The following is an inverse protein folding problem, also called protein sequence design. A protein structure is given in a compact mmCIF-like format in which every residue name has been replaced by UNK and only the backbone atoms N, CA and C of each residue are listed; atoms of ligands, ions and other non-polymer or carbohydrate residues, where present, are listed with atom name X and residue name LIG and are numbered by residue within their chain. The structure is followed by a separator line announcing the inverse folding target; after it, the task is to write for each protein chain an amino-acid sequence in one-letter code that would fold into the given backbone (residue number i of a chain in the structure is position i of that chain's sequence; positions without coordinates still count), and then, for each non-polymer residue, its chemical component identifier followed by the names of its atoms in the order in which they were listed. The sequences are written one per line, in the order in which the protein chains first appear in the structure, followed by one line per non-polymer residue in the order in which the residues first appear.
data_IF_721483114810
#
_entry.id   IF_721483114810
#
_cell.length_a   1.000
_cell.length_b   1.000
_cell.length_c   1.000
_cell.angle_alpha   90.00
_cell.angle_beta   90.00
_cell.angle_gamma   90.00
#
_symmetry.space_group_name_H-M   'P 1'
#
loop_
_entity.id
_entity.type
_entity.pdbx_description
1 polymer ?
#
# COMPACT_ATOMS: atom_id res chain seq x y z
N UNK A 1 -26.39 -3.05 -17.61
CA UNK A 1 -24.95 -2.80 -18.26
C UNK A 1 -24.63 -3.98 -17.58
N UNK A 2 -24.23 -4.56 -18.68
CA UNK A 2 -23.45 -5.86 -18.93
C UNK A 2 -21.70 -5.98 -18.58
N UNK A 3 -21.33 -6.30 -17.82
CA UNK A 3 -19.80 -6.24 -17.92
C UNK A 3 -19.47 -7.16 -18.57
N UNK A 4 -18.06 -6.85 -19.72
CA UNK A 4 -17.78 -7.36 -20.54
C UNK A 4 -16.72 -9.15 -19.24
N UNK A 5 -16.18 -10.12 -20.07
CA UNK A 5 -15.81 -10.92 -19.55
C UNK A 5 -14.55 -10.48 -18.83
N UNK A 6 -13.91 -10.83 -17.68
CA UNK A 6 -12.73 -10.04 -17.00
C UNK A 6 -11.80 -10.34 -18.13
N UNK A 7 -10.78 -8.92 -17.87
CA UNK A 7 -9.40 -9.11 -18.95
C UNK A 7 -8.14 -8.97 -17.46
N UNK A 8 -6.86 -10.23 -17.70
CA UNK A 8 -5.42 -9.99 -17.40
C UNK A 8 -4.81 -9.01 -18.02
N UNK A 9 -4.54 -8.11 -16.75
CA UNK A 9 -3.41 -7.15 -16.71
C UNK A 9 -2.44 -7.18 -15.91
N UNK A 10 -1.48 -7.77 -16.11
CA UNK A 10 -0.05 -8.28 -14.75
C UNK A 10 0.60 -7.00 -14.88
N UNK A 11 0.59 -6.31 -15.52
CA UNK A 11 1.90 -5.51 -16.37
C UNK A 11 1.36 -4.12 -15.52
N UNK A 12 -0.25 -3.95 -15.57
CA UNK A 12 -0.85 -2.71 -14.31
C UNK A 12 -1.34 -3.11 -12.89
N UNK A 13 -1.68 -4.32 -13.09
CA UNK A 13 -1.99 -4.89 -11.02
C UNK A 13 -1.03 -5.42 -10.66
N UNK A 14 0.30 -5.71 -11.49
CA UNK A 14 1.56 -6.59 -10.73
C UNK A 14 2.63 -5.93 -11.22
N UNK A 15 2.53 -4.42 -11.30
CA UNK A 15 3.43 -3.81 -12.08
C UNK A 15 4.97 -4.14 -11.24
N UNK A 16 5.03 -4.08 -9.96
CA UNK A 16 6.32 -5.04 -9.27
C UNK A 16 7.04 -5.86 -9.56
N UNK A 17 6.05 -7.16 -10.04
CA UNK A 17 6.84 -8.08 -10.36
C UNK A 17 7.43 -7.76 -12.16
N UNK A 18 7.27 -6.39 -12.80
CA UNK A 18 7.53 -6.28 -14.02
C UNK A 18 8.71 -5.39 -14.00
N UNK A 19 8.82 -4.72 -12.74
CA UNK A 19 9.75 -3.48 -12.46
C UNK A 19 11.57 -3.81 -11.88
N UNK A 20 12.42 -4.18 -12.80
CA UNK A 20 13.96 -4.82 -12.58
C UNK A 20 14.27 -3.66 -11.45
N UNK A 21 14.14 -2.45 -11.48
CA UNK A 21 14.60 -1.95 -10.31
C UNK A 21 14.17 -2.32 -9.03
N UNK A 22 13.29 -2.64 -8.33
CA UNK A 22 11.89 -2.58 -7.53
C UNK A 22 12.79 -4.15 -6.93
N UNK A 23 12.61 -5.26 -8.18
CA UNK A 23 13.36 -6.63 -7.96
C UNK A 23 14.80 -6.58 -7.40
N UNK A 24 15.76 -5.91 -8.36
CA UNK A 24 17.18 -5.44 -7.72
C UNK A 24 17.10 -4.79 -6.84
N UNK A 25 16.91 -3.88 -6.14
CA UNK A 25 16.77 -2.84 -4.92
C UNK A 25 16.38 -3.33 -3.60
N UNK A 26 15.00 -4.18 -3.91
CA UNK A 26 14.27 -4.85 -2.83
C UNK A 26 14.01 -5.90 -2.48
N UNK A 27 13.17 -6.76 -3.65
CA UNK A 27 12.90 -7.90 -3.88
C UNK A 27 14.05 -8.81 -3.78
N UNK A 28 15.18 -8.69 -4.47
CA UNK A 28 16.32 -9.76 -4.31
C UNK A 28 17.43 -9.17 -3.70
N UNK A 29 17.51 -8.12 -2.76
CA UNK A 29 18.40 -7.13 -1.39
C UNK A 29 18.05 -8.19 -0.28
N UNK A 30 19.09 -8.78 -0.02
CA UNK A 30 18.96 -8.96 1.25
C UNK A 30 19.21 -8.43 2.19
N UNK A 31 19.35 -7.03 1.99
CA UNK A 31 19.30 -5.57 3.18
C UNK A 31 18.16 -5.28 3.29
N UNK A 32 17.26 -5.16 2.50
CA UNK A 32 16.17 -4.46 2.19
C UNK A 32 14.87 -4.40 3.22
N UNK A 33 15.22 -5.29 3.97
CA UNK A 33 14.63 -5.67 5.20
C UNK A 33 15.01 -5.55 6.67
N UNK A 34 16.67 -4.88 6.39
CA UNK A 34 16.77 -4.83 7.57
C UNK A 34 16.34 -4.71 9.02
N UNK A 35 15.68 -3.70 8.82
CA UNK A 35 14.41 -3.58 10.14
C UNK A 35 13.40 -4.16 10.39
N UNK A 36 13.35 -5.30 9.51
CA UNK A 36 12.23 -6.20 10.22
C UNK A 36 13.36 -7.47 10.58
N UNK A 37 14.29 -7.84 9.94
CA UNK A 37 15.36 -8.97 10.75
C UNK A 37 16.09 -8.67 11.86
N UNK A 38 16.20 -7.11 12.55
CA UNK A 38 17.14 -6.70 13.80
C UNK A 38 15.47 -6.45 14.30
N UNK A 39 14.39 -6.49 14.02
CA UNK A 39 13.10 -6.10 14.95
C UNK A 39 12.80 -7.66 15.63
N UNK A 40 12.75 -8.88 14.79
CA UNK A 40 12.75 -9.97 15.20
C UNK A 40 13.61 -10.70 16.13
N UNK A 41 14.78 -10.19 16.50
CA UNK A 41 15.34 -10.49 17.39
C UNK A 41 16.06 -9.44 18.80
N UNK A 42 14.90 -8.17 18.53
CA UNK A 42 14.79 -7.03 19.13
C UNK A 42 13.96 -7.45 20.81
N UNK A 43 13.99 -6.98 21.82
CA UNK A 43 13.37 -6.57 22.98
C UNK A 43 12.20 -7.05 23.20
N UNK A 44 11.30 -6.66 22.38
CA UNK A 44 10.08 -6.17 22.00
C UNK A 44 9.35 -7.77 21.38
N UNK A 45 10.02 -8.24 20.41
CA UNK A 45 9.60 -9.96 19.66
C UNK A 45 10.70 -10.72 21.19
N UNK A 46 11.51 -10.48 21.99
CA UNK A 46 11.81 -11.47 22.38
C UNK A 46 11.01 -11.71 23.53
N UNK A 47 10.58 -10.53 24.49
CA UNK A 47 9.41 -10.52 25.50
C UNK A 47 7.86 -11.17 25.07
N UNK A 48 7.94 -11.41 23.87
CA UNK A 48 6.66 -12.40 23.38
C UNK A 48 6.99 -13.48 22.72
N UNK A 49 8.03 -13.93 22.50
CA UNK A 49 8.77 -15.27 22.57
C UNK A 49 8.55 -15.79 24.12
N UNK A 50 9.47 -15.40 24.81
CA UNK A 50 9.21 -15.71 26.40
C UNK A 50 7.68 -15.74 26.35
N UNK A 51 6.43 -15.19 26.55
CA UNK A 51 5.59 -15.12 27.06
C UNK A 51 4.88 -16.23 26.43
N UNK A 52 4.78 -16.05 24.91
CA UNK A 52 3.88 -17.26 24.23
C UNK A 52 4.74 -18.77 24.50
N UNK A 53 5.99 -19.06 24.86
CA UNK A 53 6.28 -20.14 25.22
C UNK A 53 5.66 -20.80 26.65
N UNK A 54 6.06 -19.71 27.36
CA UNK A 54 5.53 -19.93 29.09
C UNK A 54 4.14 -20.23 28.88
N UNK A 55 2.95 -19.94 27.92
CA UNK A 55 1.52 -20.12 27.97
C UNK A 55 1.63 -21.70 27.04
N UNK A 56 2.21 -21.83 26.19
CA UNK A 56 2.46 -23.12 25.63
C UNK A 56 3.13 -24.01 26.43
N UNK A 57 3.90 -23.94 27.55
CA UNK A 57 4.73 -24.77 28.29
C UNK A 57 6.04 -25.44 27.70
N UNK A 58 6.17 -25.01 26.87
CA UNK A 58 7.47 -25.35 25.95
C UNK A 58 8.78 -24.65 25.67
N UNK A 59 9.83 -25.24 26.04
CA UNK A 59 11.21 -24.33 26.11
C UNK A 59 10.89 -23.48 24.75
N UNK A 60 11.78 -21.88 25.27
CA UNK A 60 11.66 -20.89 23.98
C UNK A 60 12.51 -20.82 23.02
N UNK A 61 14.07 -21.52 23.31
CA UNK A 61 14.74 -21.99 22.42
C UNK A 61 14.18 -22.79 21.45
N UNK A 62 13.43 -23.48 21.04
CA UNK A 62 11.79 -24.04 20.51
C UNK A 62 11.49 -23.22 19.38
N UNK A 63 11.44 -21.53 19.37
CA UNK A 63 10.79 -20.71 18.38
C UNK A 63 11.78 -19.77 18.37
N UNK A 64 10.97 -19.40 17.12
CA UNK A 64 11.78 -17.84 16.88
C UNK A 64 11.02 -16.82 16.37
N UNK A 65 10.52 -16.10 15.98
CA UNK A 65 9.72 -14.35 15.63
C UNK A 65 8.81 -15.11 14.19
N UNK A 66 9.85 -15.82 13.31
CA UNK A 66 8.28 -16.41 12.42
C UNK A 66 7.66 -17.34 12.43
N UNK A 67 8.27 -18.52 13.45
CA UNK A 67 6.90 -19.61 14.31
C UNK A 67 6.25 -18.55 15.31
N UNK A 68 6.28 -17.27 15.59
CA UNK A 68 4.83 -16.63 16.38
C UNK A 68 4.27 -16.34 15.49
N UNK A 69 4.94 -15.54 14.69
CA UNK A 69 4.13 -14.68 13.58
C UNK A 69 2.97 -16.17 12.97
N UNK A 70 3.72 -17.42 12.58
CA UNK A 70 2.61 -18.06 11.29
C UNK A 70 1.56 -18.89 13.18
N UNK A 71 2.26 -18.75 14.40
CA UNK A 71 1.03 -18.86 15.35
C UNK A 71 -0.31 -17.72 15.25
N UNK A 72 0.22 -16.71 15.40
CA UNK A 72 -0.56 -15.65 15.48
C UNK A 72 -1.37 -15.23 13.92
N UNK A 73 -1.10 -15.51 12.83
CA UNK A 73 -1.19 -15.53 11.60
C UNK A 73 -2.77 -16.78 11.53
N UNK A 74 -1.96 -17.92 12.12
CA UNK A 74 -3.16 -18.69 12.35
C UNK A 74 -4.56 -18.80 13.33
N UNK A 75 -4.50 -17.79 13.70
CA UNK A 75 -5.55 -17.52 14.52
C UNK A 75 -6.12 -16.54 13.71
N UNK A 76 -5.80 -15.62 13.18
CA UNK A 76 -6.39 -14.72 12.15
C UNK A 76 -7.18 -14.92 10.50
N UNK A 77 -6.25 -16.22 10.26
CA UNK A 77 -6.72 -16.60 9.05
C UNK A 77 -8.10 -17.79 9.55
N UNK A 78 -8.38 -18.98 10.65
CA UNK A 78 -9.21 -19.34 11.33
C UNK A 78 -10.89 -18.65 11.46
N UNK A 79 -10.33 -16.91 12.24
CA UNK A 79 -10.93 -15.81 12.03
C UNK A 79 -11.92 -15.59 10.65
N UNK A 80 -10.83 -15.16 9.78
CA UNK A 80 -11.31 -14.77 8.43
C UNK A 80 -11.83 -15.47 7.68
N UNK A 81 -11.49 -16.73 7.42
CA UNK A 81 -12.03 -17.81 6.52
C UNK A 81 -12.54 -18.93 6.84
N UNK A 82 -12.99 -19.04 8.46
CA UNK A 82 -13.94 -19.61 8.85
C UNK A 82 -15.00 -19.14 10.29
N UNK A 83 -14.61 -17.86 10.36
CA UNK A 83 -15.70 -17.20 11.41
C UNK A 83 -15.29 -18.10 13.05
N UNK A 84 -14.44 -18.25 13.12
CA UNK A 84 -13.76 -19.26 14.29
C UNK A 84 -12.71 -18.45 15.35
N UNK A 85 -12.93 -18.15 16.52
CA UNK A 85 -11.98 -17.47 17.33
C UNK A 85 -10.95 -19.11 17.97
N UNK A 86 -9.96 -19.07 17.02
CA UNK A 86 -8.82 -20.61 17.27
C UNK A 86 -7.92 -20.29 18.59
N UNK A 87 -8.43 -21.16 19.32
CA UNK A 87 -7.28 -21.35 20.50
C UNK A 87 -6.05 -20.34 20.61
N UNK A 88 -5.52 -20.68 18.86
CA UNK A 88 -3.71 -20.18 18.89
C UNK A 88 -4.57 -18.48 19.06
N UNK A 89 -5.45 -17.83 19.11
CA UNK A 89 -6.05 -16.45 19.45
C UNK A 89 -5.68 -16.08 21.24
N UNK A 90 -5.59 -17.09 21.71
CA UNK A 90 -5.99 -16.93 23.30
C UNK A 90 -4.68 -17.04 23.50
N UNK A 91 -3.46 -17.53 22.76
CA UNK A 91 -2.55 -17.96 23.14
C UNK A 91 -1.51 -15.77 22.97
N UNK A 92 -2.15 -15.21 22.52
CA UNK A 92 -1.63 -13.55 22.50
C UNK A 92 -2.30 -12.99 23.30
N UNK A 93 -1.93 -11.78 24.04
CA UNK A 93 -2.10 -10.73 24.63
C UNK A 93 -2.40 -9.44 23.78
N UNK A 94 -3.22 -8.86 24.00
CA UNK A 94 -2.99 -7.17 22.95
C UNK A 94 -1.76 -6.64 22.87
N UNK A 95 -1.26 -6.44 23.89
CA UNK A 95 0.27 -5.96 23.58
C UNK A 95 1.41 -7.22 22.92
N UNK A 96 1.18 -8.16 22.89
CA UNK A 96 1.66 -9.05 21.97
C UNK A 96 1.56 -9.13 20.18
N UNK A 97 -0.03 -8.62 20.02
CA UNK A 97 -0.82 -8.37 19.19
C UNK A 97 -0.06 -7.35 18.54
N UNK A 98 -0.04 -6.15 19.60
CA UNK A 98 0.39 -4.97 18.83
C UNK A 98 2.11 -4.70 18.16
N UNK A 99 2.95 -5.92 18.96
CA UNK A 99 4.49 -6.06 18.69
C UNK A 99 4.35 -6.63 17.59
N UNK A 100 3.64 -7.82 16.92
CA UNK A 100 3.26 -8.50 15.65
C UNK A 100 2.94 -8.14 14.89
N UNK A 101 2.12 -7.27 14.89
CA UNK A 101 1.56 -5.71 14.05
C UNK A 101 2.26 -5.29 13.60
N UNK A 102 3.02 -4.68 14.46
CA UNK A 102 4.67 -3.58 14.15
C UNK A 102 5.38 -4.08 13.00
N UNK A 103 5.69 -5.98 13.95
CA UNK A 103 6.72 -6.42 12.85
C UNK A 103 5.94 -6.75 11.45
N UNK A 104 4.72 -6.53 11.16
CA UNK A 104 4.19 -7.30 10.03
C UNK A 104 4.22 -5.39 9.17
N UNK A 105 3.80 -4.29 9.97
CA UNK A 105 4.21 -2.93 9.30
C UNK A 105 5.06 -2.87 8.90
N UNK A 106 6.58 -3.21 9.93
CA UNK A 106 8.02 -2.84 9.20
C UNK A 106 8.35 -3.31 7.76
N UNK A 107 8.04 -4.76 7.68
CA UNK A 107 7.83 -5.64 6.36
C UNK A 107 6.70 -4.73 5.28
N UNK A 108 5.73 -4.37 5.21
CA UNK A 108 5.32 -3.75 3.97
C UNK A 108 5.55 -2.62 4.34
N UNK A 109 6.22 -1.31 5.37
CA UNK A 109 6.56 -0.60 4.84
C UNK A 109 7.53 0.04 4.05
N UNK A 110 8.98 -1.20 4.61
CA UNK A 110 9.70 -1.20 3.81
C UNK A 110 9.91 -2.01 2.47
N UNK A 111 8.82 -2.71 2.02
CA UNK A 111 9.31 -3.65 1.08
C UNK A 111 7.88 -3.22 -0.22
N UNK A 112 6.90 -2.42 0.39
CA UNK A 112 5.61 -1.78 -0.39
C UNK A 112 5.28 -0.53 -0.28
N UNK A 113 6.10 -0.01 0.62
CA UNK A 113 5.45 1.52 0.62
C UNK A 113 7.17 2.39 0.59
N UNK A 114 6.96 3.66 1.86
CA UNK A 114 8.16 4.38 2.03
C UNK A 114 9.59 3.80 2.60
N UNK A 115 9.86 2.64 2.81
CA UNK A 115 11.06 2.00 2.66
C UNK A 115 12.22 2.99 1.26
N UNK A 116 11.71 2.37 0.50
CA UNK A 116 12.13 3.08 -1.10
C UNK A 116 11.47 3.60 -1.92
N UNK A 117 11.98 4.73 -2.13
CA UNK A 117 11.68 5.18 -3.63
C UNK A 117 10.67 4.78 -4.69
N UNK A 118 11.59 3.57 -5.11
CA UNK A 118 11.22 3.07 -6.21
C UNK A 118 9.75 2.18 -5.68
N UNK A 119 9.41 1.69 -4.60
CA UNK A 119 8.37 0.88 -3.73
C UNK A 119 7.13 1.74 -4.51
N UNK A 120 6.84 3.01 -4.43
CA UNK A 120 5.90 4.02 -4.60
C UNK A 120 5.99 4.44 -6.12
N UNK A 121 7.38 4.59 -6.71
CA UNK A 121 7.28 4.84 -7.82
C UNK A 121 6.70 3.47 -9.08
N UNK A 122 6.94 2.77 -9.08
CA UNK A 122 6.90 1.57 -9.25
C UNK A 122 5.19 1.74 -10.11
N UNK A 123 4.17 2.07 -9.11
CA UNK A 123 3.00 2.23 -9.28
C UNK A 123 2.51 3.07 -10.53
N UNK A 124 3.91 4.37 -11.00
CA UNK A 124 3.45 4.91 -11.61
C UNK A 124 2.28 4.56 -12.73
N UNK A 125 1.98 3.48 -13.58
CA UNK A 125 1.42 3.14 -14.74
C UNK A 125 -0.50 3.19 -14.10
N UNK A 126 -0.78 2.20 -12.49
CA UNK A 126 -1.46 2.29 -12.11
C UNK A 126 -2.50 3.71 -12.11
N UNK A 127 -1.45 4.74 -11.15
CA UNK A 127 -1.69 6.22 -10.99
C UNK A 127 -2.53 7.04 -12.70
N UNK A 128 -1.50 6.64 -13.45
CA UNK A 128 -1.64 7.48 -14.62
C UNK A 128 -3.48 6.80 -15.46
N UNK A 129 -3.17 5.52 -14.91
CA UNK A 129 -4.56 5.09 -15.76
C UNK A 129 -5.65 4.98 -15.06
N UNK A 130 -5.71 5.28 -13.64
CA UNK A 130 -6.93 5.85 -13.06
C UNK A 130 -6.82 7.36 -13.71
N UNK A 131 -6.08 8.15 -13.57
CA UNK A 131 -6.56 9.46 -13.97
C UNK A 131 -6.42 9.98 -15.35
N UNK A 132 -6.26 8.35 -16.59
CA UNK A 132 -6.34 8.72 -17.88
C UNK A 132 -8.50 8.51 -17.71
N UNK A 133 -8.85 7.56 -17.41
CA UNK A 133 -10.03 6.78 -17.34
C UNK A 133 -11.02 8.72 -16.13
N UNK A 134 -10.77 9.24 -15.47
CA UNK A 134 -10.96 9.91 -15.29
C UNK A 134 -11.50 10.84 -16.16
N UNK A 135 -10.22 11.51 -16.74
CA UNK A 135 -9.69 12.63 -17.78
C UNK A 135 -10.95 12.45 -19.30
N UNK A 136 -10.69 11.07 -19.48
CA UNK A 136 -11.66 10.43 -21.09
C UNK A 136 -13.19 10.79 -20.21
N UNK A 137 -13.55 10.31 -19.05
CA UNK A 137 -15.06 10.60 -18.69
C UNK A 137 -15.17 12.05 -18.51
N UNK A 138 -14.51 12.87 -18.27
CA UNK A 138 -14.46 14.66 -18.48
C UNK A 138 -14.90 14.75 -19.36
N UNK A 139 -13.73 14.48 -20.60
CA UNK A 139 -13.87 15.10 -22.00
C UNK A 139 -15.35 14.68 -22.65
N UNK A 140 -15.66 13.52 -22.44
CA UNK A 140 -17.34 12.90 -23.05
C UNK A 140 -18.23 13.28 -22.48
N UNK A 141 -18.43 13.74 -21.17
CA UNK A 141 -19.64 14.79 -20.37
C UNK A 141 -19.38 15.86 -20.90
N UNK A 142 -17.88 16.43 -21.58
CA UNK A 142 -18.17 18.55 -22.19
C UNK A 142 -18.79 18.07 -23.36
N UNK A 143 -18.29 16.78 -24.17
CA UNK A 143 -18.44 17.09 -25.05
C UNK A 143 -20.19 16.12 -25.38
N UNK A 144 -20.74 16.49 -24.31
CA UNK A 144 -22.66 16.06 -24.53
C UNK A 144 -22.32 14.43 -24.51
N UNK A 145 -21.17 13.09 -24.87
CA UNK A 145 -21.46 12.12 -25.23
C UNK A 145 -21.85 11.11 -23.90
N UNK A 146 -22.40 10.06 -24.09
CA UNK A 146 -22.26 8.91 -23.14
C UNK A 146 -21.20 8.95 -22.59
N UNK A 147 -20.82 8.36 -21.15
CA UNK A 147 -19.82 8.10 -20.72
C UNK A 147 -19.52 6.69 -20.62
N UNK A 148 -18.49 6.26 -21.81
CA UNK A 148 -18.68 5.05 -22.20
C UNK A 148 -18.34 4.32 -20.95
N UNK A 149 -17.27 4.60 -19.84
CA UNK A 149 -17.02 3.31 -19.02
C UNK A 149 -17.42 4.21 -17.52
N UNK A 150 -18.68 4.51 -17.28
CA UNK A 150 -19.25 4.84 -15.84
C UNK A 150 -18.58 3.85 -14.67
N UNK A 151 -18.51 2.97 -14.75
CA UNK A 151 -17.42 2.36 -13.62
C UNK A 151 -16.18 1.12 -14.34
N UNK A 152 -15.00 1.25 -13.75
CA UNK A 152 -14.03 0.66 -13.70
C UNK A 152 -13.67 0.23 -12.77
N UNK A 153 -13.69 -1.63 -12.84
CA UNK A 153 -13.42 -2.41 -11.62
C UNK A 153 -11.70 -3.45 -11.97
N UNK A 154 -11.05 -2.94 -10.96
CA UNK A 154 -9.27 -3.51 -11.03
C UNK A 154 -9.50 -4.03 -9.38
N UNK A 155 -8.76 -5.55 -10.19
CA UNK A 155 -8.45 -5.88 -9.02
C UNK A 155 -7.12 -6.68 -8.58
N UNK A 156 -6.50 -6.63 -7.80
CA UNK A 156 -4.99 -6.43 -7.69
C UNK A 156 -5.05 -7.29 -6.27
N UNK A 157 -3.17 -7.02 -5.68
CA UNK A 157 -3.34 -7.75 -4.27
C UNK A 157 -2.92 -6.09 -3.28
N UNK A 158 -3.04 -6.37 -2.00
CA UNK A 158 -2.43 -5.32 -0.71
C UNK A 158 -0.86 -4.54 -1.66
N UNK A 159 -0.31 -5.60 -2.18
CA UNK A 159 1.20 -5.09 -2.81
C UNK A 159 0.80 -4.02 -3.99
N UNK A 160 -0.39 -4.14 -4.48
CA UNK A 160 -0.65 -3.51 -5.80
C UNK A 160 -1.11 -1.92 -5.07
N UNK A 161 -1.54 -2.18 -3.60
CA UNK A 161 -2.53 -0.66 -3.39
C UNK A 161 -1.55 -0.21 -2.27
N UNK A 162 -1.10 -0.52 -1.76
CA UNK A 162 0.42 0.48 -0.85
C UNK A 162 1.19 0.98 -1.62
N UNK A 163 1.97 0.54 -2.64
CA UNK A 163 2.52 1.50 -3.23
C UNK A 163 1.76 2.71 -3.83
N UNK A 164 0.47 2.27 -4.56
CA UNK A 164 -0.56 3.71 -4.87
C UNK A 164 -0.53 4.45 -3.96
N UNK A 165 -1.07 4.39 -2.50
CA UNK A 165 -1.13 5.07 -1.59
C UNK A 165 0.03 5.98 -1.26
N UNK A 166 1.08 5.33 -1.47
CA UNK A 166 2.34 5.64 -0.59
C UNK A 166 2.48 7.13 -2.09
N UNK A 167 2.45 6.17 -3.04
CA UNK A 167 2.80 7.36 -4.09
C UNK A 167 2.21 8.57 -4.07
N UNK A 168 0.60 8.62 -3.79
CA UNK A 168 -0.41 9.90 -3.44
C UNK A 168 0.14 10.32 -2.17
N UNK A 169 1.13 10.11 -1.04
CA UNK A 169 1.27 10.43 -0.11
C UNK A 169 0.34 10.26 0.88
N UNK A 170 -0.36 8.89 0.95
CA UNK A 170 -1.30 8.56 2.32
C UNK A 170 -0.52 7.81 3.40
N UNK A 171 -0.63 8.09 4.21
CA UNK A 171 0.26 7.32 5.74
C UNK A 171 1.52 7.48 5.97
N UNK A 172 1.95 8.83 5.27
CA UNK A 172 3.64 8.85 5.50
C UNK A 172 3.83 9.51 7.08
N UNK A 173 4.44 8.82 8.15
CA UNK A 173 4.70 9.21 8.94
C UNK A 173 5.76 10.22 9.47
N UNK A 174 5.87 10.81 10.16
CA UNK A 174 7.06 11.95 10.29
C UNK A 174 8.59 11.40 10.27
N UNK A 175 8.34 10.46 11.08
CA UNK A 175 10.14 9.52 11.26
C UNK A 175 9.66 7.83 10.72
N UNK A 176 10.26 7.99 9.53
CA UNK A 176 10.15 5.93 9.39
C UNK A 176 9.50 5.04 10.42
N UNK A 177 9.23 4.37 10.14
CA UNK A 177 9.33 2.68 10.58
C UNK A 177 10.39 2.11 10.46
N UNK A 178 10.85 1.99 12.11
CA UNK A 178 12.46 1.06 12.18
C UNK A 178 12.06 0.10 13.09
N UNK A 179 13.30 -0.87 13.42
CA UNK A 179 13.44 -1.90 14.49
C UNK A 179 13.69 -1.22 16.21
N UNK A 180 13.82 0.07 15.54
CA UNK A 180 14.50 0.78 17.04
C UNK A 180 13.24 1.82 17.48
N UNK A 181 12.31 2.63 16.94
CA UNK A 181 11.33 3.46 17.46
C UNK A 181 9.84 2.57 17.39
N UNK A 182 9.68 1.79 17.77
CA UNK A 182 8.20 0.47 18.07
C UNK A 182 7.37 1.59 19.13
N UNK A 183 8.03 1.92 20.36
CA UNK A 183 7.42 3.00 21.15
C UNK A 183 7.39 4.01 20.86
N UNK A 184 7.58 4.68 20.09
CA UNK A 184 7.69 5.71 19.97
C UNK A 184 6.61 6.05 18.84
N UNK A 185 6.61 5.28 17.70
CA UNK A 185 5.48 4.44 16.61
C UNK A 185 4.24 4.24 17.18
N UNK A 186 3.59 3.98 18.53
CA UNK A 186 2.35 3.66 18.92
C UNK A 186 0.92 4.25 18.38
N UNK A 187 1.69 5.50 17.80
CA UNK A 187 0.14 6.46 16.96
C UNK A 187 0.57 6.48 15.29
N UNK A 188 1.71 5.83 14.95
CA UNK A 188 1.74 5.66 14.03
C UNK A 188 0.71 6.01 13.05
N UNK A 189 0.83 6.51 11.46
CA UNK A 189 -0.27 6.49 10.47
C UNK A 189 -0.20 5.21 9.77
N UNK A 190 1.30 4.68 9.73
CA UNK A 190 1.15 4.00 8.80
C UNK A 190 0.77 2.02 9.75
N UNK A 191 -0.31 1.92 8.91
CA UNK A 191 -0.83 0.36 9.77
C UNK A 191 -1.23 -0.32 8.96
N UNK A 192 -0.54 -0.86 8.31
CA UNK A 192 -0.88 -2.15 7.15
C UNK A 192 -2.40 -2.47 7.11
N UNK A 193 -2.49 -3.32 8.59
CA UNK A 193 -3.89 -4.13 8.40
C UNK A 193 -5.01 -3.09 8.46
N UNK A 194 -4.83 -1.94 8.64
CA UNK A 194 -5.72 -0.67 8.60
C UNK A 194 -6.43 -0.20 6.97
N UNK A 195 -4.75 -0.16 6.47
CA UNK A 195 -4.72 0.22 5.18
C UNK A 195 -5.30 -0.60 4.32
N UNK A 196 -4.87 -2.19 4.13
CA UNK A 196 -4.76 -3.09 3.36
C UNK A 196 -5.65 -4.56 3.68
N UNK A 197 -6.37 -4.12 5.04
CA UNK A 197 -7.36 -4.89 5.21
C UNK A 197 -7.47 -6.83 3.99
N UNK A 198 -8.48 -7.59 4.37
CA UNK A 198 -9.12 -8.46 3.08
C UNK A 198 -9.90 -7.85 2.93
N UNK A 199 -10.16 -8.11 1.34
CA UNK A 199 -10.61 -7.29 0.83
C UNK A 199 -10.88 -5.47 0.35
N UNK A 200 -9.63 -4.93 0.89
CA UNK A 200 -9.26 -3.41 0.66
C UNK A 200 -9.86 -3.14 -0.60
N UNK A 201 -10.07 -1.91 -0.51
CA UNK A 201 -11.23 -0.95 -1.86
C UNK A 201 -9.95 0.26 -1.72
N UNK A 202 -10.02 0.85 -3.21
CA UNK A 202 -9.99 2.56 -3.33
C UNK A 202 -10.49 2.87 -4.59
N UNK A 203 -11.40 3.75 -4.13
CA UNK A 203 -12.68 3.82 -4.92
C UNK A 203 -12.20 5.60 -5.07
N UNK A 204 -12.34 6.03 -6.62
CA UNK A 204 -12.22 7.66 -7.25
C UNK A 204 -13.67 7.71 -7.49
N UNK A 205 -14.69 8.44 -6.81
CA UNK A 205 -15.87 8.91 -7.33
C UNK A 205 -15.40 10.14 -8.35
N UNK A 206 -15.81 10.39 -9.65
CA UNK A 206 -16.25 11.53 -10.36
C UNK A 206 -17.45 12.07 -10.51
N UNK A 207 -17.83 13.37 -9.69
CA UNK A 207 -19.13 14.05 -10.09
C UNK A 207 -19.02 14.82 -11.21
N UNK A 208 -20.50 14.81 -11.87
CA UNK A 208 -21.10 16.37 -12.79
C UNK A 208 -21.45 16.81 -11.76
N UNK A 209 -21.22 17.86 -11.66
CA UNK A 209 -22.47 19.14 -11.28
C UNK A 209 -22.96 20.04 -11.86
N UNK A 210 -24.78 18.97 -12.19
CA UNK A 210 -25.74 20.22 -12.84
C UNK A 210 -25.49 21.72 -12.63
N UNK A 211 -25.14 22.25 -11.21
CA UNK A 211 -25.30 23.41 -11.03
C UNK A 211 -24.16 24.73 -10.63
N UNK A 212 -23.26 23.59 -11.65
CA UNK A 212 -21.83 24.55 -11.76
C UNK A 212 -22.17 26.06 -12.27
N UNK A 213 -21.59 26.92 -12.00
CA UNK A 213 -21.69 28.51 -11.89
C UNK A 213 -20.32 28.79 -12.71
N UNK A 214 -19.23 28.06 -12.80
CA UNK A 214 -17.76 27.80 -13.29
C UNK A 214 -17.12 26.53 -14.09
N UNK A 215 -16.51 26.62 -15.37
CA UNK A 215 -16.05 25.06 -15.65
C UNK A 215 -15.16 24.47 -14.27
N UNK A 216 -14.67 25.50 -13.67
CA UNK A 216 -14.54 24.83 -12.51
C UNK A 216 -15.28 23.47 -11.80
N UNK A 217 -15.79 24.33 -11.05
CA UNK A 217 -17.23 23.40 -10.63
C UNK A 217 -17.59 22.32 -10.96
N UNK A 218 -17.49 21.97 -12.70
CA UNK A 218 -18.26 21.38 -13.17
C UNK A 218 -18.28 19.76 -12.87
N UNK A 219 -17.09 19.63 -12.09
CA UNK A 219 -16.20 18.30 -12.13
C UNK A 219 -15.71 18.19 -10.37
N UNK A 220 -16.30 17.22 -9.93
CA UNK A 220 -15.93 17.12 -8.06
C UNK A 220 -14.88 15.95 -7.99
N UNK A 221 -14.25 15.45 -7.49
CA UNK A 221 -13.62 14.10 -7.43
C UNK A 221 -13.79 14.05 -5.72
N UNK A 222 -13.93 12.75 -5.03
CA UNK A 222 -14.13 12.44 -3.77
C UNK A 222 -13.77 10.55 -3.74
N UNK A 223 -12.49 10.27 -2.66
CA UNK A 223 -12.04 9.08 -2.83
C UNK A 223 -12.31 8.68 -1.64
N UNK A 224 -12.63 6.93 -1.92
CA UNK A 224 -12.88 6.49 -0.45
C UNK A 224 -11.77 5.20 -0.36
N UNK A 225 -11.64 4.69 0.81
CA UNK A 225 -10.40 3.53 1.20
C UNK A 225 -11.14 2.64 2.19
N UNK A 226 -11.54 1.42 1.59
CA UNK A 226 -12.30 0.73 2.86
C UNK A 226 -13.36 1.50 3.25
N UNK A 227 -14.22 1.47 1.91
CA UNK A 227 -15.77 2.27 1.69
C UNK A 227 -15.95 3.46 2.76
N UNK A 228 -14.83 4.13 3.28
CA UNK A 228 -14.72 5.19 4.20
C UNK A 228 -13.80 6.31 3.27
N UNK A 229 -14.93 7.37 3.62
CA UNK A 229 -14.50 8.60 3.19
C UNK A 229 -13.06 9.01 3.48
N UNK A 230 -12.13 9.33 2.56
CA UNK A 230 -10.58 9.09 2.77
C UNK A 230 -10.26 10.94 2.34
N UNK A 231 -9.94 11.33 3.47
CA UNK A 231 -9.70 12.72 2.91
C UNK A 231 -8.20 13.29 2.18
N UNK A 232 -8.23 14.33 1.54
CA UNK A 232 -7.55 14.58 0.45
C UNK A 232 -5.62 14.23 1.63
N UNK A 233 -4.62 14.16 1.15
CA UNK A 233 -3.60 14.05 1.70
C UNK A 233 -3.05 15.25 1.69
N UNK A 234 -3.25 16.44 0.69
CA UNK A 234 -2.48 17.65 0.66
C UNK A 234 -3.20 19.11 1.64
N UNK A 235 -4.28 18.51 1.50
CA UNK A 235 -5.72 19.63 2.15
C UNK A 235 -7.01 18.94 3.68
N UNK A 236 -6.98 17.98 3.80
CA UNK A 236 -7.64 17.24 4.53
C UNK A 236 -9.09 17.60 4.20
N UNK A 237 -9.67 17.85 2.79
CA UNK A 237 -10.97 18.17 2.12
C UNK A 237 -11.21 16.73 2.14
N UNK A 238 -12.64 16.26 2.08
CA UNK A 238 -13.07 14.92 1.70
C UNK A 238 -13.45 15.10 0.22
N UNK A 239 -13.35 16.34 -0.54
CA UNK A 239 -13.48 16.82 -2.11
C UNK A 239 -13.11 17.76 -2.62
N UNK A 240 -12.83 17.80 -4.25
CA UNK A 240 -11.84 17.96 -4.18
C UNK A 240 -12.60 18.93 -6.06
N UNK A 241 -12.27 19.88 -6.44
CA UNK A 241 -12.36 20.15 -7.62
C UNK A 241 -11.19 19.22 -8.70
N UNK A 242 -11.70 18.34 -9.44
CA UNK A 242 -11.38 17.48 -10.37
C UNK A 242 -9.52 18.20 -10.67
N UNK A 243 -9.89 19.15 -11.40
CA UNK A 243 -8.98 20.25 -12.03
C UNK A 243 -7.54 20.23 -10.87
N UNK A 244 -8.19 20.87 -9.71
CA UNK A 244 -7.23 20.51 -8.36
C UNK A 244 -6.42 19.74 -8.01
N UNK A 245 -7.01 18.41 -7.99
CA UNK A 245 -6.47 16.86 -7.84
C UNK A 245 -5.34 17.19 -8.47
N UNK A 246 -5.40 17.17 -10.03
CA UNK A 246 -4.82 16.89 -10.90
C UNK A 246 -3.70 17.92 -11.09
N UNK A 247 -3.98 19.43 -10.69
CA UNK A 247 -3.03 19.90 -10.20
C UNK A 247 -2.09 19.92 -9.67
N UNK A 248 -2.54 18.90 -8.59
CA UNK A 248 -2.01 18.94 -6.94
C UNK A 248 -0.62 17.67 -7.52
N UNK A 249 -1.08 16.60 -8.48
CA UNK A 249 -0.33 15.35 -8.66
C UNK A 249 0.38 15.83 -10.18
N UNK A 250 0.45 16.71 -10.24
CA UNK A 250 1.13 17.07 -12.14
C UNK A 250 2.09 16.23 -12.37
N UNK A 251 3.27 16.54 -11.42
CA UNK A 251 4.28 16.34 -11.30
C UNK A 251 4.43 14.75 -11.63
N UNK A 252 3.72 14.03 -10.85
CA UNK A 252 3.50 12.48 -11.06
C UNK A 252 2.82 12.12 -12.27
N UNK A 253 2.06 12.91 -12.79
CA UNK A 253 0.63 12.79 -13.95
C UNK A 253 2.12 12.68 -14.83
N UNK A 254 3.23 13.51 -15.30
CA UNK A 254 3.48 13.95 -15.74
C UNK A 254 5.27 13.19 -16.41
N UNK A 255 5.89 13.19 -14.77
CA UNK A 255 7.13 12.54 -14.50
C UNK A 255 7.04 11.14 -14.60
N UNK A 256 6.19 10.59 -14.02
CA UNK A 256 6.30 9.25 -13.52
C UNK A 256 6.47 7.85 -15.00
N UNK A 257 7.44 8.43 -15.55
CA UNK A 257 7.29 6.99 -16.46
C UNK A 257 7.75 5.70 -16.30
N UNK A 258 6.62 4.78 -15.66
CA UNK A 258 7.35 2.82 -15.18
C UNK A 258 8.46 2.49 -16.40
N UNK A 259 8.58 3.00 -17.56
CA UNK A 259 10.08 2.21 -18.63
C UNK A 259 11.05 2.97 -17.65
N UNK A 260 11.27 4.54 -17.22
CA UNK A 260 11.63 5.01 -16.71
C UNK A 260 12.74 4.91 -15.44
N UNK A 261 11.51 4.47 -14.28
CA UNK A 261 11.73 4.16 -13.09
C UNK A 261 11.84 2.94 -12.97
N UNK A 262 11.81 2.05 -13.66
CA UNK A 262 11.95 0.34 -13.48
C UNK A 262 13.16 0.59 -14.06
N UNK A 263 13.87 1.09 -14.93
CA UNK A 263 15.38 0.92 -15.47
C UNK A 263 16.08 0.84 -14.25
N UNK A 264 17.35 -0.10 -14.07
CA UNK A 264 18.37 -0.20 -13.59
C UNK A 264 19.70 1.30 -13.64
N UNK A 265 20.24 2.30 -13.25
CA UNK A 265 21.11 3.01 -13.42
C UNK A 265 21.90 2.14 -14.32
N UNK A 266 22.17 3.00 -15.51
CA UNK A 266 23.77 2.77 -16.55
C UNK A 266 24.53 2.89 -15.35
N UNK A 267 25.52 1.85 -14.83
CA UNK A 267 26.77 1.33 -14.37
C UNK A 267 27.57 2.42 -15.65
N UNK A 268 28.03 3.76 -15.45
CA UNK A 268 29.13 3.98 -16.62
C UNK A 268 30.29 3.01 -16.00
N UNK A 269 30.99 1.89 -16.03
CA UNK A 269 31.96 1.44 -16.21
C UNK A 269 33.36 2.00 -17.22
N UNK A 270 33.82 2.79 -16.15
CA UNK A 270 35.13 3.57 -17.12
C UNK A 270 35.45 2.62 -15.85
N UNK A 271 36.14 1.40 -17.06
CA UNK A 271 37.37 1.02 -17.17
C UNK A 271 38.53 2.14 -17.11
N UNK A 272 39.23 2.53 -16.28
CA UNK A 272 40.55 3.21 -16.32
C UNK A 272 41.55 2.26 -16.64
N UNK A 273 42.09 2.48 -18.09
CA UNK A 273 42.91 1.47 -18.85
C UNK A 273 44.15 2.20 -17.30
N UNK A 274 45.05 0.97 -16.81
CA UNK A 274 46.31 1.01 -16.54
C UNK A 274 47.17 -0.58 -16.83
#
# INVERSE_FOLDING_TARGET
MECGPPSVNDKLMRFFDHCEKFLTEVERNATALHHVEVFKTGPEMQSTLNKVAAALQVPVNDFNADLIQVAFFTCSFDLAIRGVKSPWCDVFDTDDAKVLEYLNDLKQYWKRSYGYTINSRSSCALFQDIFQHLDKAVEQKQRSQPVSSPVVLQFGHAETLLPLLSLMGYFKDKEPLTAYNYKKQAHRKFRSGHIVPYASNLIFVLYHCENATTPKEEFQVQMLLNEKVLPLAHSQETVSFYEDLKNHYKDILQSCQTSEECKLPKVNSTYDEL
#
